data_IF_157679201861
#
_entry.id   IF_157679201861
#
_cell.length_a   1.000
_cell.length_b   1.000
_cell.length_c   1.000
_cell.angle_alpha   90.00
_cell.angle_beta   90.00
_cell.angle_gamma   90.00
#
_symmetry.space_group_name_H-M   'P 1'
#
loop_
_entity.id
_entity.type
_entity.pdbx_description
1 polymer ?
#
# COMPACT_ATOMS: atom_id res chain seq x y z
N UNK A 1 -37.75 37.49 -18.63
CA UNK A 1 -38.06 37.87 -19.97
C UNK A 1 -37.49 37.08 -20.75
N UNK A 2 -38.59 36.22 -21.11
CA UNK A 2 -40.06 36.56 -22.25
C UNK A 2 -39.27 36.77 -22.88
N UNK A 3 -40.52 36.84 -24.32
CA UNK A 3 -40.60 37.33 -25.75
C UNK A 3 -39.53 36.68 -26.36
N UNK A 4 -39.72 36.58 -28.24
CA UNK A 4 -41.12 36.82 -28.56
C UNK A 4 -41.35 35.74 -29.72
N UNK A 5 -42.17 35.03 -30.14
CA UNK A 5 -42.83 35.30 -31.41
C UNK A 5 -43.90 34.29 -31.85
N UNK A 6 -45.31 34.36 -31.86
CA UNK A 6 -46.48 33.79 -31.93
C UNK A 6 -46.49 34.42 -33.76
N UNK A 7 -47.79 33.28 -34.32
CA UNK A 7 -48.56 34.21 -34.84
C UNK A 7 -49.69 32.65 -35.25
N UNK A 8 -50.97 32.62 -34.26
CA UNK A 8 -51.99 33.49 -35.11
C UNK A 8 -52.49 32.79 -36.53
N UNK A 9 -53.64 32.22 -36.87
CA UNK A 9 -54.87 31.76 -35.99
C UNK A 9 -56.04 31.61 -37.06
N UNK A 10 -56.83 30.79 -37.26
CA UNK A 10 -58.32 30.57 -37.71
C UNK A 10 -59.48 28.96 -37.17
N UNK A 11 -60.37 28.94 -36.75
CA UNK A 11 -61.41 28.80 -37.04
C UNK A 11 -62.09 27.67 -38.14
N UNK A 12 -62.49 26.86 -37.34
CA UNK A 12 -64.00 25.88 -37.68
C UNK A 12 -64.81 25.38 -38.76
N UNK A 13 -64.83 24.02 -38.34
CA UNK A 13 -66.08 23.19 -38.83
C UNK A 13 -66.53 23.28 -40.13
N UNK A 14 -66.49 21.95 -41.09
CA UNK A 14 -67.92 21.34 -41.51
C UNK A 14 -67.70 19.58 -41.45
N UNK A 15 -68.64 19.40 -40.95
CA UNK A 15 -68.78 17.94 -40.46
C UNK A 15 -69.65 17.61 -42.13
N UNK A 16 -68.90 16.35 -42.19
CA UNK A 16 -69.74 14.71 -42.89
C UNK A 16 -69.11 13.96 -42.84
N UNK A 17 -70.29 12.95 -42.52
CA UNK A 17 -70.88 11.71 -42.43
C UNK A 17 -70.35 10.79 -43.97
N UNK A 18 -69.48 9.96 -43.69
CA UNK A 18 -69.42 9.31 -44.73
C UNK A 18 -69.03 7.90 -44.54
N UNK A 19 -69.65 6.86 -44.10
CA UNK A 19 -69.26 5.33 -42.84
C UNK A 19 -68.07 4.32 -44.15
N UNK A 20 -67.08 4.30 -43.73
CA UNK A 20 -66.49 3.34 -44.54
C UNK A 20 -65.71 1.93 -42.66
N UNK A 21 -66.69 0.88 -42.96
CA UNK A 21 -66.15 -0.55 -42.65
C UNK A 21 -65.21 -0.37 -40.94
N UNK A 22 -65.61 -0.94 -40.22
CA UNK A 22 -64.43 -1.46 -38.97
C UNK A 22 -63.86 -2.55 -39.63
N UNK A 23 -62.51 -2.45 -39.74
CA UNK A 23 -61.60 -3.54 -39.92
C UNK A 23 -61.09 -3.43 -38.37
N UNK A 24 -60.86 -4.59 -37.83
CA UNK A 24 -60.76 -5.22 -36.32
C UNK A 24 -59.61 -4.72 -37.13
N UNK A 25 -58.53 -3.82 -36.17
CA UNK A 25 -57.27 -3.70 -35.96
C UNK A 25 -57.04 -5.19 -34.83
N UNK A 26 -56.54 -5.90 -35.56
CA UNK A 26 -55.49 -6.93 -34.29
C UNK A 26 -54.59 -6.40 -34.13
N UNK A 27 -54.67 -6.23 -32.48
CA UNK A 27 -53.40 -5.90 -32.03
C UNK A 27 -52.29 -7.22 -32.36
N UNK A 28 -51.53 -6.92 -32.69
CA UNK A 28 -50.12 -7.94 -32.95
C UNK A 28 -49.70 -8.27 -31.11
N UNK A 29 -50.04 -9.28 -30.54
CA UNK A 29 -49.05 -9.39 -29.25
C UNK A 29 -48.07 -9.22 -29.77
N UNK A 30 -47.15 -8.72 -29.35
CA UNK A 30 -45.66 -9.00 -30.27
C UNK A 30 -45.10 -10.52 -29.12
N UNK A 31 -45.13 -11.56 -29.56
CA UNK A 31 -44.50 -12.46 -28.90
C UNK A 31 -43.14 -12.02 -28.42
N UNK A 32 -42.82 -11.60 -27.04
CA UNK A 32 -41.14 -11.61 -27.36
C UNK A 32 -40.72 -13.04 -27.16
N UNK A 33 -40.21 -13.81 -28.41
CA UNK A 33 -39.70 -15.00 -28.27
C UNK A 33 -39.06 -14.85 -26.75
N UNK A 34 -39.41 -16.22 -25.77
CA UNK A 34 -38.77 -16.51 -25.00
C UNK A 34 -37.15 -16.81 -25.47
N UNK A 35 -36.02 -16.28 -25.00
CA UNK A 35 -34.77 -16.77 -25.35
C UNK A 35 -34.96 -17.95 -25.39
N UNK A 36 -34.19 -18.81 -27.12
CA UNK A 36 -33.69 -19.98 -26.47
C UNK A 36 -32.37 -20.59 -25.17
N UNK A 37 -32.86 -21.11 -24.69
CA UNK A 37 -32.16 -21.86 -23.93
C UNK A 37 -31.08 -23.08 -24.39
N UNK A 38 -29.87 -22.78 -24.29
CA UNK A 38 -28.28 -23.83 -25.13
C UNK A 38 -27.73 -24.18 -23.80
N UNK A 39 -28.10 -25.58 -23.80
CA UNK A 39 -26.96 -26.53 -23.28
C UNK A 39 -25.40 -26.20 -23.60
N UNK A 40 -24.79 -25.25 -22.40
CA UNK A 40 -23.17 -25.28 -22.50
C UNK A 40 -21.75 -25.79 -21.66
N UNK A 41 -21.04 -25.62 -21.76
CA UNK A 41 -19.85 -26.31 -20.41
C UNK A 41 -19.11 -25.12 -20.29
N UNK A 42 -18.57 -25.64 -19.17
CA UNK A 42 -17.35 -24.52 -18.23
C UNK A 42 -16.41 -25.53 -18.17
N UNK A 43 -14.91 -25.55 -18.77
CA UNK A 43 -14.03 -26.08 -18.37
C UNK A 43 -12.88 -25.71 -17.88
N UNK A 44 -12.23 -26.40 -16.70
CA UNK A 44 -11.05 -26.24 -16.10
C UNK A 44 -9.93 -26.58 -16.15
N UNK A 45 -8.89 -25.54 -16.40
CA UNK A 45 -7.59 -26.43 -16.93
C UNK A 45 -7.42 -27.50 -18.15
N UNK A 46 -7.93 -26.91 -18.63
CA UNK A 46 -8.60 -28.34 -19.88
C UNK A 46 -9.49 -28.78 -19.85
N UNK A 47 -10.17 -29.63 -18.50
CA UNK A 47 -10.92 -30.49 -18.23
C UNK A 47 -12.04 -29.86 -18.30
N UNK A 48 -13.31 -30.84 -18.91
CA UNK A 48 -14.71 -30.57 -18.67
C UNK A 48 -15.51 -30.68 -17.00
N UNK A 49 -15.50 -29.60 -16.23
CA UNK A 49 -16.29 -29.92 -15.32
C UNK A 49 -17.76 -29.95 -15.09
N UNK A 50 -18.35 -30.56 -13.97
CA UNK A 50 -19.56 -31.03 -13.77
C UNK A 50 -20.44 -29.88 -14.21
N UNK A 51 -20.22 -28.60 -14.43
CA UNK A 51 -21.22 -28.17 -14.95
C UNK A 51 -21.91 -27.89 -16.33
N UNK A 52 -23.15 -27.79 -16.64
CA UNK A 52 -23.42 -27.99 -17.93
C UNK A 52 -24.91 -26.57 -17.99
N UNK A 53 -24.35 -25.29 -17.52
CA UNK A 53 -25.55 -24.39 -17.62
C UNK A 53 -26.09 -23.97 -18.50
N UNK A 54 -27.40 -23.71 -18.91
CA UNK A 54 -28.36 -23.10 -20.15
C UNK A 54 -27.74 -21.61 -19.88
N UNK A 55 -27.37 -21.35 -20.79
CA UNK A 55 -27.04 -19.99 -21.63
C UNK A 55 -28.10 -19.44 -22.45
N UNK A 56 -28.27 -18.61 -22.79
CA UNK A 56 -28.89 -17.48 -24.00
C UNK A 56 -28.36 -16.49 -24.22
N UNK A 57 -28.68 -16.10 -25.67
CA UNK A 57 -28.42 -14.82 -26.30
C UNK A 57 -29.69 -13.47 -26.10
N UNK A 58 -29.13 -12.39 -25.78
CA UNK A 58 -29.92 -11.38 -25.77
C UNK A 58 -29.55 -10.49 -26.13
N UNK A 59 -29.73 -9.54 -27.55
CA UNK A 59 -29.34 -7.99 -27.69
C UNK A 59 -28.26 -8.92 -28.49
N UNK A 60 -27.34 -9.74 -28.83
CA UNK A 60 -26.43 -10.01 -29.15
C UNK A 60 -25.10 -10.42 -28.36
N UNK A 61 -25.19 -10.53 -26.69
CA UNK A 61 -24.79 -10.48 -25.41
C UNK A 61 -25.16 -12.27 -25.02
N UNK A 62 -24.33 -12.82 -24.86
CA UNK A 62 -24.59 -14.13 -24.13
C UNK A 62 -24.74 -14.45 -22.88
N UNK A 63 -25.61 -14.35 -21.87
CA UNK A 63 -25.61 -14.75 -20.73
C UNK A 63 -25.47 -16.15 -20.37
N UNK A 64 -24.87 -15.93 -18.67
CA UNK A 64 -24.74 -17.69 -18.37
C UNK A 64 -25.25 -17.65 -16.68
N UNK A 65 -25.99 -18.84 -16.33
CA UNK A 65 -26.19 -18.47 -15.01
C UNK A 65 -25.34 -18.29 -13.54
N UNK A 66 -25.42 -17.30 -13.13
CA UNK A 66 -24.58 -17.53 -12.04
C UNK A 66 -23.93 -18.32 -11.16
N UNK A 67 -25.11 -19.39 -11.08
CA UNK A 67 -25.06 -20.33 -9.21
C UNK A 67 -23.63 -20.72 -10.13
N UNK A 68 -23.60 -21.50 -11.22
CA UNK A 68 -22.58 -22.37 -11.60
C UNK A 68 -21.39 -22.05 -11.61
N UNK A 69 -20.70 -20.40 -11.78
CA UNK A 69 -19.82 -20.16 -11.72
C UNK A 69 -19.29 -19.72 -10.40
N UNK A 70 -20.14 -19.74 -9.37
CA UNK A 70 -19.69 -19.23 -8.07
C UNK A 70 -19.20 -20.57 -7.59
N UNK A 71 -19.94 -22.08 -7.88
CA UNK A 71 -19.52 -23.19 -7.59
C UNK A 71 -18.45 -23.58 -7.90
N UNK A 72 -17.60 -23.28 -10.11
CA UNK A 72 -16.63 -23.39 -9.75
C UNK A 72 -15.22 -22.23 -9.09
N UNK A 73 -16.08 -21.30 -8.62
CA UNK A 73 -15.14 -20.32 -7.54
C UNK A 73 -14.87 -20.98 -6.14
N UNK A 74 -15.96 -21.37 -5.62
CA UNK A 74 -16.01 -22.23 -4.74
C UNK A 74 -15.11 -23.22 -4.52
N UNK A 75 -14.83 -23.88 -5.84
CA UNK A 75 -14.06 -24.94 -5.88
C UNK A 75 -12.50 -24.50 -6.25
N UNK A 76 -12.23 -23.66 -6.19
CA UNK A 76 -10.79 -22.74 -6.07
C UNK A 76 -10.59 -21.98 -4.93
N UNK A 77 -11.55 -22.19 -4.25
CA UNK A 77 -11.36 -21.66 -2.39
C UNK A 77 -11.50 -20.44 -2.53
N UNK A 78 -12.79 -19.62 -3.28
CA UNK A 78 -13.32 -18.15 -3.16
C UNK A 78 -14.52 -18.98 -2.57
N UNK A 79 -14.89 -17.62 -1.60
CA UNK A 79 -16.31 -17.63 -1.03
C UNK A 79 -17.12 -16.86 -1.59
N UNK A 80 -18.58 -17.14 -1.99
CA UNK A 80 -19.41 -16.45 -2.50
C UNK A 80 -20.70 -15.75 -2.04
N UNK A 81 -21.20 -15.20 -2.20
CA UNK A 81 -22.77 -15.05 -1.63
C UNK A 81 -23.59 -13.90 -2.51
N UNK A 82 -24.63 -14.14 -2.75
CA UNK A 82 -25.42 -13.15 -3.97
C UNK A 82 -27.06 -12.64 -2.44
N UNK A 83 -26.63 -11.34 -1.85
CA UNK A 83 -27.32 -10.11 -1.69
C UNK A 83 -28.16 -9.31 -2.00
N UNK A 84 -29.05 -8.96 -2.02
CA UNK A 84 -30.09 -7.17 -2.76
C UNK A 84 -28.83 -7.14 -3.78
N UNK A 85 -28.91 -8.33 -5.03
CA UNK A 85 -28.38 -7.46 -6.31
C UNK A 85 -27.04 -7.37 -6.07
N UNK A 86 -26.17 -7.94 -5.12
CA UNK A 86 -24.62 -8.24 -5.04
C UNK A 86 -24.39 -9.63 -4.68
N UNK A 87 -23.36 -10.15 -6.02
CA UNK A 87 -22.60 -10.82 -5.77
C UNK A 87 -21.14 -10.50 -5.07
N UNK A 88 -21.07 -11.11 -4.25
CA UNK A 88 -19.86 -10.82 -3.40
C UNK A 88 -18.70 -11.82 -3.18
N UNK A 89 -17.60 -12.16 -4.19
CA UNK A 89 -16.75 -13.05 -3.85
C UNK A 89 -15.69 -12.19 -3.07
N UNK A 90 -15.52 -13.17 -1.74
CA UNK A 90 -14.21 -13.41 -0.84
C UNK A 90 -13.17 -14.01 -1.46
N UNK A 91 -11.93 -13.10 -1.31
CA UNK A 91 -10.96 -13.75 -1.99
C UNK A 91 -10.04 -13.67 -1.02
N UNK A 92 -9.32 -15.02 -0.43
CA UNK A 92 -8.25 -15.10 0.58
C UNK A 92 -7.37 -14.28 0.25
N UNK A 93 -6.41 -13.71 1.34
CA UNK A 93 -5.82 -12.34 1.13
C UNK A 93 -4.44 -12.28 0.79
N UNK A 94 -3.82 -13.96 0.39
CA UNK A 94 -2.88 -14.38 -0.18
C UNK A 94 -3.02 -14.42 -1.71
N UNK A 95 -4.15 -14.62 -2.13
CA UNK A 95 -4.49 -14.35 -4.03
C UNK A 95 -4.45 -12.55 -3.67
N UNK A 96 -3.65 -12.55 -5.05
CA UNK A 96 -4.02 -10.99 -5.21
C UNK A 96 -5.00 -11.41 -6.34
N UNK A 97 -5.60 -9.89 -5.98
CA UNK A 97 -7.40 -9.67 -6.20
C UNK A 97 -7.03 -8.02 -7.18
N UNK A 98 -7.30 -7.73 -8.42
CA UNK A 98 -7.88 -6.08 -8.49
C UNK A 98 -9.49 -5.57 -8.22
N UNK A 99 -9.46 -4.99 -7.09
CA UNK A 99 -10.64 -4.47 -6.65
C UNK A 99 -10.59 -3.15 -7.24
N UNK A 100 -10.24 -2.89 -8.20
CA UNK A 100 -10.59 -1.11 -8.73
C UNK A 100 -11.98 -1.13 -9.10
N UNK A 101 -12.81 -0.43 -9.28
CA UNK A 101 -14.34 -0.11 -9.39
C UNK A 101 -14.00 0.14 -11.18
N UNK A 102 -14.42 -0.43 -12.00
CA UNK A 102 -14.99 0.26 -13.44
C UNK A 102 -15.54 1.75 -13.45
N UNK A 103 -14.69 2.26 -14.25
CA UNK A 103 -14.84 3.73 -14.15
C UNK A 103 -16.28 4.45 -14.43
N UNK A 104 -16.75 3.50 -15.21
CA UNK A 104 -19.03 3.42 -15.36
C UNK A 104 -19.55 2.16 -15.34
N UNK A 105 -19.78 1.91 -14.69
CA UNK A 105 -21.49 0.93 -14.68
C UNK A 105 -22.45 1.48 -14.19
N UNK A 106 -23.73 0.86 -15.05
CA UNK A 106 -25.06 1.10 -14.43
C UNK A 106 -26.10 -0.15 -14.69
N UNK A 107 -26.72 -0.29 -13.55
CA UNK A 107 -26.88 -1.89 -13.57
C UNK A 107 -27.89 -2.30 -12.60
N UNK A 108 -28.79 -2.72 -12.67
CA UNK A 108 -29.18 -3.58 -11.83
C UNK A 108 -28.72 -5.06 -11.15
N UNK A 109 -27.50 -5.05 -11.23
CA UNK A 109 -27.10 -5.88 -10.55
C UNK A 109 -25.41 -5.53 -9.97
N UNK A 110 -24.51 -6.16 -8.86
CA UNK A 110 -23.35 -5.74 -9.05
C UNK A 110 -22.34 -6.99 -8.80
N UNK A 111 -20.87 -6.92 -9.16
CA UNK A 111 -19.98 -7.47 -8.75
C UNK A 111 -19.01 -6.89 -7.40
N UNK A 112 -18.84 -7.64 -6.62
CA UNK A 112 -18.07 -7.08 -4.91
C UNK A 112 -16.77 -8.19 -5.29
N UNK A 113 -15.71 -7.55 -5.09
CA UNK A 113 -14.39 -7.66 -4.82
C UNK A 113 -14.40 -7.67 -3.22
N UNK A 114 -14.13 -8.44 -1.75
CA UNK A 114 -13.98 -8.82 -0.56
C UNK A 114 -14.86 -7.32 0.18
N UNK A 115 -16.30 -6.93 -0.14
CA UNK A 115 -17.32 -6.31 -0.11
C UNK A 115 -16.46 -4.87 -0.87
N UNK A 116 -15.68 -3.99 -1.44
CA UNK A 116 -15.68 -3.40 -2.41
C UNK A 116 -16.53 -3.85 -4.11
N UNK A 117 -17.82 -3.34 -4.63
CA UNK A 117 -18.32 -3.18 -5.74
C UNK A 117 -16.77 -3.06 -6.78
N UNK A 118 -16.74 -3.81 -7.63
CA UNK A 118 -15.78 -3.69 -8.81
C UNK A 118 -16.40 -3.42 -10.42
N UNK A 119 -17.91 -4.03 -10.56
CA UNK A 119 -18.59 -3.75 -11.25
C UNK A 119 -20.07 -3.75 -11.23
N UNK A 120 -20.78 -2.88 -11.79
CA UNK A 120 -22.25 -2.99 -12.14
C UNK A 120 -22.29 -3.77 -13.37
N UNK A 121 -23.69 -4.03 -13.69
CA UNK A 121 -24.08 -4.63 -15.07
C UNK A 121 -25.92 -4.92 -15.05
N UNK A 122 -25.98 -5.23 -15.86
CA UNK A 122 -27.55 -5.38 -15.94
C UNK A 122 -27.75 -7.22 -16.11
N UNK A 123 -27.81 -7.83 -15.06
CA UNK A 123 -28.64 -9.04 -14.86
C UNK A 123 -30.14 -9.34 -15.39
N UNK A 124 -30.42 -10.77 -15.56
CA UNK A 124 -31.78 -10.90 -15.93
C UNK A 124 -31.91 -12.18 -15.26
N UNK A 125 -33.05 -11.81 -14.03
CA UNK A 125 -33.83 -13.52 -13.71
C UNK A 125 -34.36 -14.20 -14.51
N UNK A 126 -34.04 -15.16 -14.57
CA UNK A 126 -34.79 -16.40 -15.49
C UNK A 126 -34.98 -17.57 -14.67
N UNK A 127 -35.20 -18.40 -15.41
CA UNK A 127 -35.84 -19.81 -15.02
C UNK A 127 -34.15 -20.81 -15.40
N UNK A 128 -33.84 -21.22 -14.47
CA UNK A 128 -32.63 -22.20 -15.20
C UNK A 128 -33.52 -23.53 -15.71
N UNK A 129 -33.50 -23.95 -16.91
CA UNK A 129 -33.79 -25.23 -17.01
C UNK A 129 -33.20 -26.51 -16.33
N UNK A 130 -32.01 -26.72 -16.18
CA UNK A 130 -31.66 -27.59 -15.19
C UNK A 130 -31.98 -27.91 -13.94
N UNK A 131 -32.70 -26.93 -13.19
CA UNK A 131 -32.88 -26.90 -11.79
C UNK A 131 -34.48 -26.39 -11.45
N UNK A 132 -34.82 -25.77 -12.22
CA UNK A 132 -36.43 -25.25 -12.40
C UNK A 132 -36.25 -24.40 -11.27
N UNK A 133 -35.55 -23.65 -11.39
CA UNK A 133 -35.77 -22.48 -10.37
C UNK A 133 -34.77 -21.18 -10.62
N UNK A 134 -35.80 -20.20 -10.37
CA UNK A 134 -35.58 -18.94 -10.72
C UNK A 134 -33.39 -18.22 -10.11
N UNK A 135 -32.90 -18.00 -11.39
CA UNK A 135 -31.29 -17.54 -10.92
C UNK A 135 -31.28 -16.33 -11.55
N UNK A 136 -30.01 -15.74 -11.00
CA UNK A 136 -29.59 -14.34 -11.69
C UNK A 136 -28.57 -14.99 -12.84
N UNK A 137 -29.24 -14.61 -14.46
CA UNK A 137 -28.16 -14.53 -15.43
C UNK A 137 -27.09 -13.40 -15.82
N UNK A 138 -26.00 -13.56 -15.81
CA UNK A 138 -24.82 -12.52 -15.83
C UNK A 138 -24.20 -12.29 -17.32
N UNK A 139 -23.67 -11.44 -18.07
CA UNK A 139 -23.43 -11.55 -19.52
C UNK A 139 -21.73 -12.20 -19.13
N UNK A 140 -21.48 -12.67 -20.13
CA UNK A 140 -19.87 -13.82 -19.97
C UNK A 140 -19.19 -13.07 -19.80
N UNK A 141 -19.31 -12.11 -21.01
CA UNK A 141 -18.13 -10.90 -20.92
C UNK A 141 -17.70 -10.06 -19.20
N UNK A 142 -18.72 -9.90 -18.66
CA UNK A 142 -18.66 -9.49 -17.20
C UNK A 142 -18.18 -10.68 -16.22
N UNK A 143 -18.70 -11.93 -16.85
CA UNK A 143 -17.35 -13.60 -15.91
C UNK A 143 -16.24 -13.10 -16.17
N UNK A 144 -16.12 -13.35 -17.59
CA UNK A 144 -14.39 -13.25 -17.95
C UNK A 144 -13.81 -11.90 -16.91
N UNK A 145 -13.92 -10.71 -17.17
CA UNK A 145 -13.40 -9.57 -16.68
C UNK A 145 -13.38 -10.08 -14.67
N UNK A 146 -14.23 -10.24 -14.28
CA UNK A 146 -14.27 -11.24 -12.76
C UNK A 146 -13.23 -11.85 -12.95
N UNK A 147 -12.91 -12.81 -13.27
CA UNK A 147 -11.92 -13.94 -13.85
C UNK A 147 -10.75 -12.98 -13.50
N UNK A 148 -10.70 -12.42 -14.76
CA UNK A 148 -8.97 -11.56 -15.17
C UNK A 148 -8.74 -10.97 -13.68
N UNK A 149 -9.65 -9.92 -13.45
CA UNK A 149 -9.71 -9.52 -11.76
C UNK A 149 -8.96 -10.45 -10.69
N UNK A 150 -9.19 -11.50 -10.83
CA UNK A 150 -8.74 -12.25 -10.00
C UNK A 150 -7.16 -13.49 -10.60
N UNK A 151 -6.81 -13.05 -11.33
CA UNK A 151 -5.77 -13.64 -11.80
C UNK A 151 -5.80 -14.94 -12.65
N UNK A 152 -7.20 -15.25 -12.94
CA UNK A 152 -7.80 -16.96 -14.22
C UNK A 152 -8.10 -16.16 -15.55
N UNK A 153 -7.11 -16.04 -16.75
CA UNK A 153 -7.50 -16.41 -17.54
C UNK A 153 -8.80 -17.22 -18.21
N UNK A 154 -9.90 -16.50 -18.30
CA UNK A 154 -11.23 -16.86 -19.02
C UNK A 154 -11.56 -16.54 -20.57
N UNK A 155 -11.58 -17.69 -20.94
CA UNK A 155 -12.14 -17.09 -22.78
C UNK A 155 -13.75 -17.95 -22.85
N UNK A 156 -14.31 -17.11 -23.57
CA UNK A 156 -15.85 -17.45 -24.09
C UNK A 156 -15.48 -17.94 -25.77
N UNK A 157 -15.86 -19.39 -25.91
CA UNK A 157 -15.40 -19.66 -27.72
C UNK A 157 -17.10 -19.46 -28.52
N UNK A 158 -18.68 -19.37 -27.70
CA UNK A 158 -19.13 -19.49 -27.81
C UNK A 158 -20.37 -20.49 -27.84
N UNK A 159 -19.88 -21.73 -26.77
CA UNK A 159 -20.07 -22.70 -26.95
C UNK A 159 -19.51 -23.05 -24.94
N UNK A 160 -18.35 -22.54 -25.07
CA UNK A 160 -17.10 -23.21 -23.68
C UNK A 160 -16.56 -22.33 -23.12
N UNK A 161 -17.10 -22.04 -21.89
CA UNK A 161 -16.04 -20.72 -21.29
C UNK A 161 -14.98 -21.72 -20.62
N UNK A 162 -13.69 -21.58 -21.18
CA UNK A 162 -12.70 -22.23 -20.36
C UNK A 162 -11.58 -20.96 -19.29
N UNK A 163 -11.47 -21.60 -18.49
CA UNK A 163 -11.10 -21.15 -17.16
C UNK A 163 -9.71 -22.03 -16.99
N UNK A 164 -8.76 -21.02 -17.19
CA UNK A 164 -6.87 -21.77 -16.95
C UNK A 164 -6.70 -20.77 -15.52
N UNK A 165 -6.45 -21.86 -14.71
CA UNK A 165 -5.84 -21.18 -13.28
C UNK A 165 -4.87 -21.72 -12.94
N UNK A 166 -3.79 -22.08 -14.13
CA UNK A 166 -2.13 -22.97 -13.47
C UNK A 166 -1.43 -21.96 -12.43
N UNK A 167 -1.83 -20.51 -13.61
CA UNK A 167 -0.58 -19.87 -12.15
C UNK A 167 -1.62 -18.60 -11.15
N UNK A 168 -3.00 -19.73 -10.93
CA UNK A 168 -3.35 -19.11 -9.74
C UNK A 168 -2.83 -19.80 -8.30
N UNK A 169 -2.32 -18.90 -7.20
CA UNK A 169 -1.55 -18.95 -5.96
C UNK A 169 -2.81 -20.18 -5.27
N UNK A 170 -1.87 -21.44 -4.89
CA UNK A 170 -3.04 -21.79 -3.46
C UNK A 170 -3.15 -20.87 -2.38
N UNK A 171 -4.56 -20.74 -1.59
CA UNK A 171 -4.70 -19.77 -0.74
C UNK A 171 -3.83 -20.19 0.80
N UNK A 172 -2.86 -19.97 1.29
CA UNK A 172 -2.72 -19.94 2.44
C UNK A 172 -2.94 -19.71 3.58
N UNK A 173 -2.84 -20.62 4.42
CA UNK A 173 -3.47 -20.11 5.97
C UNK A 173 -4.15 -18.72 6.28
N UNK A 174 -4.91 -18.54 7.38
CA UNK A 174 -5.53 -17.69 7.50
C UNK A 174 -4.79 -16.47 7.90
N UNK A 175 -3.67 -17.03 8.73
CA UNK A 175 -2.73 -16.26 10.06
C UNK A 175 -1.28 -16.30 8.91
N UNK A 176 -1.80 -16.56 7.80
CA UNK A 176 -0.28 -16.23 6.71
C UNK A 176 -0.42 -15.46 5.77
N UNK A 177 0.61 -14.32 4.94
CA UNK A 177 0.57 -13.68 3.86
C UNK A 177 1.46 -14.15 2.88
N UNK A 178 0.84 -13.58 1.84
CA UNK A 178 2.06 -13.52 0.58
C UNK A 178 3.03 -12.86 0.44
N UNK A 179 4.80 -13.10 0.10
CA UNK A 179 5.48 -11.74 -0.20
C UNK A 179 4.99 -10.44 -0.83
N UNK A 180 4.25 -11.13 -2.01
CA UNK A 180 3.40 -10.38 -3.27
C UNK A 180 2.98 -9.04 -2.26
N UNK A 181 2.21 -9.30 -0.86
CA UNK A 181 1.37 -8.32 -0.34
C UNK A 181 2.45 -7.10 0.31
N UNK A 182 3.82 -7.83 0.79
CA UNK A 182 4.97 -6.93 1.32
C UNK A 182 5.24 -5.98 -0.02
N UNK A 183 5.69 -6.25 -0.69
CA UNK A 183 5.78 -5.80 -2.28
C UNK A 183 4.74 -4.79 -2.63
N UNK A 184 3.84 -5.05 -3.23
CA UNK A 184 2.56 -3.67 -3.11
C UNK A 184 2.87 -2.68 -1.97
N UNK A 185 2.91 -3.28 -0.50
CA UNK A 185 2.99 -2.15 0.27
C UNK A 185 4.12 -1.49 0.13
N UNK A 186 5.59 -2.23 0.22
CA UNK A 186 6.60 -1.36 -0.35
C UNK A 186 6.58 -0.22 -1.12
N UNK A 187 6.64 -0.61 -2.34
CA UNK A 187 6.29 0.05 -4.11
C UNK A 187 5.38 0.91 -3.58
N UNK A 188 4.24 1.21 -2.90
CA UNK A 188 3.63 2.23 -2.54
C UNK A 188 4.29 3.52 -1.42
N UNK A 189 4.53 2.92 -0.62
CA UNK A 189 5.15 3.76 0.20
C UNK A 189 6.21 4.86 -0.14
N UNK A 190 7.55 3.53 -0.88
CA UNK A 190 8.26 4.41 -1.79
C UNK A 190 8.02 4.97 -3.15
N UNK A 191 6.79 4.71 -3.29
CA UNK A 191 6.38 5.69 -4.92
C UNK A 191 6.80 4.80 -5.59
N UNK A 192 7.20 3.91 -5.74
CA UNK A 192 7.56 2.70 -7.10
C UNK A 192 6.13 2.08 -7.95
N UNK A 193 6.12 2.89 -8.57
CA UNK A 193 4.69 2.62 -10.07
C UNK A 193 4.90 1.22 -10.28
N UNK A 194 3.85 0.54 -10.37
CA UNK A 194 3.55 -0.83 -11.18
C UNK A 194 4.43 -1.00 -12.36
N UNK A 195 5.03 -1.53 -12.90
CA UNK A 195 5.46 -1.90 -14.44
C UNK A 195 4.71 -3.18 -14.55
N UNK A 196 3.71 -2.55 -15.71
CA UNK A 196 3.10 -4.04 -16.25
C UNK A 196 3.79 -4.52 -17.67
N UNK A 197 4.72 -3.84 -17.92
CA UNK A 197 4.76 -4.36 -19.30
C UNK A 197 5.50 -5.56 -19.16
N UNK A 198 6.01 -6.59 -20.49
CA UNK A 198 6.55 -7.61 -21.15
C UNK A 198 5.84 -8.32 -20.33
N UNK A 199 6.43 -9.71 -20.68
CA UNK A 199 5.52 -10.80 -20.54
C UNK A 199 6.73 -12.02 -19.34
N UNK A 200 5.31 -12.13 -18.30
CA UNK A 200 6.23 -13.12 -16.79
C UNK A 200 6.72 -14.31 -17.81
N UNK A 201 8.32 -14.45 -17.22
CA UNK A 201 9.05 -15.65 -17.44
C UNK A 201 8.53 -16.54 -16.48
N UNK A 202 7.96 -16.85 -15.65
CA UNK A 202 7.26 -16.96 -14.39
C UNK A 202 6.79 -17.90 -14.31
N UNK A 203 6.81 -19.82 -13.93
CA UNK A 203 5.44 -20.59 -14.08
C UNK A 203 4.51 -19.98 -12.93
N UNK A 204 4.49 -19.87 -12.14
CA UNK A 204 3.86 -19.27 -10.95
C UNK A 204 3.60 -18.11 -10.90
N UNK A 205 3.29 -16.79 -11.62
CA UNK A 205 3.14 -15.78 -11.72
C UNK A 205 3.18 -15.23 -12.85
N UNK A 206 1.65 -15.00 -13.36
CA UNK A 206 1.22 -14.91 -15.36
C UNK A 206 0.98 -13.66 -15.33
N UNK A 207 1.56 -13.29 -16.46
CA UNK A 207 1.69 -11.51 -17.30
C UNK A 207 0.31 -11.06 -16.06
N UNK A 208 -1.04 -11.56 -16.42
CA UNK A 208 -2.48 -11.39 -16.27
C UNK A 208 -2.53 -11.47 -14.47
N UNK A 209 -1.35 -11.81 -14.07
CA UNK A 209 -1.63 -11.79 -12.16
C UNK A 209 -1.78 -10.25 -12.09
N UNK A 210 -2.74 -9.80 -11.56
CA UNK A 210 -2.88 -8.07 -10.72
C UNK A 210 -1.63 -8.03 -9.40
N UNK A 211 -1.14 -9.29 -8.90
CA UNK A 211 0.71 -8.77 -8.52
C UNK A 211 1.40 -8.40 -9.71
N UNK A 212 1.18 -9.18 -10.88
CA UNK A 212 2.74 -8.92 -12.01
C UNK A 212 3.37 -7.57 -11.99
N UNK A 213 2.69 -6.32 -12.26
CA UNK A 213 3.23 -5.28 -12.37
C UNK A 213 4.07 -4.83 -10.83
N UNK A 214 3.39 -4.74 -9.90
CA UNK A 214 4.42 -4.63 -8.53
C UNK A 214 5.40 -5.85 -8.42
N UNK A 215 5.39 -6.73 -8.57
CA UNK A 215 6.55 -8.21 -8.52
C UNK A 215 7.63 -7.57 -9.55
N UNK A 216 7.15 -7.03 -10.67
CA UNK A 216 8.17 -6.75 -11.70
C UNK A 216 8.33 -5.32 -12.03
N UNK A 217 8.09 -5.00 -10.83
CA UNK A 217 9.08 -3.74 -10.86
C UNK A 217 9.53 -3.29 -9.86
N UNK A 218 9.42 -4.24 -8.40
CA UNK A 218 10.23 -4.59 -7.40
C UNK A 218 11.46 -5.32 -7.80
N UNK A 219 11.84 -6.16 -8.56
CA UNK A 219 12.81 -6.79 -9.34
C UNK A 219 13.30 -6.17 -9.89
N UNK A 220 12.98 -5.20 -11.09
CA UNK A 220 13.90 -3.89 -11.67
C UNK A 220 14.42 -3.15 -10.59
N UNK A 221 13.67 -2.50 -9.28
CA UNK A 221 14.26 -1.79 -8.55
C UNK A 221 15.29 -2.78 -7.71
N UNK A 222 15.72 -3.73 -7.79
CA UNK A 222 16.59 -4.81 -7.25
C UNK A 222 15.72 -4.99 -5.50
N UNK A 223 14.22 -4.60 -5.13
CA UNK A 223 14.11 -4.51 -4.00
C UNK A 223 13.90 -6.14 -3.23
N UNK A 224 13.50 -7.00 -4.51
CA UNK A 224 12.63 -8.32 -5.10
C UNK A 224 13.88 -9.28 -5.57
N UNK A 225 14.45 -10.37 -4.93
CA UNK A 225 15.16 -11.82 -5.84
C UNK A 225 14.31 -12.57 -6.31
N UNK A 226 14.28 -13.07 -7.22
CA UNK A 226 13.27 -14.58 -7.71
C UNK A 226 14.33 -15.87 -6.95
N UNK A 227 12.96 -16.55 -6.94
CA UNK A 227 14.17 -17.55 -6.19
C UNK A 227 14.48 -18.48 -7.59
N UNK A 228 14.01 -17.89 -8.99
CA UNK A 228 14.68 -19.07 -10.05
C UNK A 228 14.80 -17.83 -11.03
N UNK A 229 14.92 -18.80 -12.62
CA UNK A 229 14.94 -17.93 -13.74
C UNK A 229 13.36 -18.30 -14.22
N UNK A 230 12.69 -19.33 -13.39
CA UNK A 230 11.52 -19.65 -13.69
C UNK A 230 10.33 -19.89 -12.94
N UNK A 231 10.56 -19.31 -11.83
CA UNK A 231 9.95 -19.10 -10.18
C UNK A 231 9.97 -17.56 -9.55
N UNK A 232 9.00 -17.12 -9.45
CA UNK A 232 8.76 -15.94 -9.28
C UNK A 232 8.97 -16.42 -7.14
N UNK A 233 8.46 -16.82 -6.36
CA UNK A 233 8.34 -17.32 -5.34
C UNK A 233 7.52 -16.32 -4.53
N UNK A 234 6.82 -15.17 -4.75
CA UNK A 234 6.22 -14.06 -4.29
C UNK A 234 4.80 -14.78 -3.49
N UNK A 235 4.41 -15.59 -3.74
CA UNK A 235 3.08 -16.42 -3.19
C UNK A 235 3.29 -17.39 -2.28
N UNK A 236 4.94 -17.65 -1.63
CA UNK A 236 5.10 -18.53 -0.39
C UNK A 236 4.45 -17.19 0.81
N UNK A 237 4.61 -18.20 1.57
CA UNK A 237 4.39 -17.18 3.25
C UNK A 237 5.51 -16.50 3.63
N UNK A 238 5.30 -15.67 3.72
CA UNK A 238 6.30 -14.12 4.14
C UNK A 238 6.58 -14.63 5.31
N UNK A 239 7.68 -14.75 5.45
CA UNK A 239 8.87 -14.89 7.22
C UNK A 239 9.21 -13.71 7.12
N UNK A 240 9.46 -13.21 8.72
CA UNK A 240 10.31 -11.88 9.22
C UNK A 240 11.12 -11.36 8.61
N UNK A 241 12.47 -12.43 8.22
CA UNK A 241 13.76 -11.96 7.97
C UNK A 241 13.66 -12.19 6.63
N UNK A 242 11.80 -12.06 5.97
CA UNK A 242 12.18 -11.76 4.28
C UNK A 242 11.72 -10.86 3.83
N UNK A 243 10.84 -10.45 5.23
CA UNK A 243 10.23 -8.77 5.30
C UNK A 243 11.58 -7.94 5.45
N UNK A 244 12.39 -7.92 6.40
CA UNK A 244 13.27 -7.57 6.90
C UNK A 244 14.58 -7.39 5.82
N UNK A 245 14.55 -8.56 4.53
CA UNK A 245 15.69 -8.11 3.58
C UNK A 245 14.92 -7.57 2.57
N UNK A 246 13.54 -7.48 2.17
CA UNK A 246 12.90 -6.44 1.26
C UNK A 246 13.00 -5.15 1.87
N UNK A 247 12.82 -4.90 2.71
CA UNK A 247 12.48 -3.37 3.30
C UNK A 247 14.51 -2.82 3.47
N UNK A 248 15.03 -3.53 3.61
CA UNK A 248 16.67 -3.71 3.22
C UNK A 248 17.34 -3.20 2.00
N UNK A 249 16.47 -4.02 1.38
CA UNK A 249 16.97 -3.49 -0.18
C UNK A 249 16.12 -2.53 -0.61
N UNK A 250 14.91 -2.13 -0.08
CA UNK A 250 14.22 -0.95 -0.19
C UNK A 250 14.39 0.61 0.09
N UNK A 251 15.16 0.31 1.36
CA UNK A 251 15.88 1.91 2.10
C UNK A 251 17.47 1.88 0.60
N UNK A 252 17.95 0.50 -0.09
CA UNK A 252 18.85 0.80 -1.16
C UNK A 252 20.16 0.81 -0.37
N UNK A 253 20.06 -0.20 0.99
CA UNK A 253 21.06 -0.85 1.59
C UNK A 253 21.88 -2.06 0.90
N UNK A 254 22.88 -1.71 0.71
CA UNK A 254 23.83 -2.98 0.30
C UNK A 254 24.16 -3.79 0.58
N UNK A 255 25.14 -5.07 0.44
CA UNK A 255 25.67 -5.95 1.65
C UNK A 255 27.36 -5.66 2.16
N UNK A 256 27.79 -4.37 1.18
CA UNK A 256 29.07 -3.72 1.20
C UNK A 256 28.61 -2.80 2.52
N UNK A 257 27.67 -2.13 2.56
CA UNK A 257 27.71 -1.14 3.42
C UNK A 257 27.01 -1.98 4.47
N UNK A 258 26.79 -3.17 5.03
CA UNK A 258 26.20 -3.73 6.11
C UNK A 258 27.43 -3.14 7.03
N UNK A 259 28.46 -3.48 7.36
CA UNK A 259 29.19 -2.96 8.05
C UNK A 259 29.02 -1.26 8.78
N UNK A 260 28.00 -0.79 8.54
CA UNK A 260 28.07 0.58 8.85
C UNK A 260 25.93 0.83 9.54
N UNK A 261 25.37 -0.32 8.86
CA UNK A 261 24.28 -0.24 9.54
C UNK A 261 24.30 -1.66 11.34
N UNK A 262 23.39 -0.72 12.00
CA UNK A 262 23.37 -1.63 13.05
C UNK A 262 22.91 -3.02 13.12
N UNK A 263 24.12 -3.72 14.00
CA UNK A 263 23.67 -4.91 13.68
C UNK A 263 24.55 -6.02 12.44
N UNK A 264 24.83 -5.33 11.48
CA UNK A 264 25.45 -5.78 10.38
C UNK A 264 24.55 -7.03 9.33
N UNK A 265 23.15 -6.72 9.63
CA UNK A 265 22.10 -7.79 8.74
C UNK A 265 20.95 -7.07 8.75
N UNK A 266 20.32 -7.40 7.75
CA UNK A 266 18.70 -7.43 7.66
C UNK A 266 18.03 -7.10 8.79
N UNK A 267 17.95 -8.38 9.59
CA UNK A 267 17.29 -9.05 10.98
C UNK A 267 17.62 -7.73 11.99
N UNK A 268 18.76 -7.69 12.24
CA UNK A 268 19.64 -6.77 13.51
C UNK A 268 18.73 -5.81 12.75
N UNK A 269 19.42 -5.17 11.21
CA UNK A 269 18.90 -3.90 11.52
C UNK A 269 17.38 -3.24 11.53
N UNK A 270 16.26 -3.86 10.60
CA UNK A 270 14.86 -3.72 11.11
C UNK A 270 14.72 -3.59 12.19
N UNK A 271 15.04 -4.65 13.18
CA UNK A 271 14.65 -4.44 14.63
C UNK A 271 15.19 -3.29 15.47
N UNK A 272 16.77 -2.45 14.84
CA UNK A 272 17.61 -1.35 15.27
C UNK A 272 16.55 -0.38 15.08
N UNK A 273 15.95 -0.28 13.85
CA UNK A 273 15.61 0.77 13.64
C UNK A 273 14.03 1.26 14.22
N UNK A 274 13.51 -0.12 14.28
CA UNK A 274 12.17 0.30 14.76
C UNK A 274 11.30 -0.13 13.39
N UNK A 275 11.79 -0.53 12.45
CA UNK A 275 10.38 -1.33 11.41
C UNK A 275 9.98 -2.77 11.68
N UNK A 276 10.61 -3.66 12.33
CA UNK A 276 10.48 -4.61 13.06
C UNK A 276 10.28 -4.78 13.94
N UNK A 277 9.11 -4.55 14.73
CA UNK A 277 9.22 -4.60 16.23
C UNK A 277 9.23 -6.12 17.37
N UNK A 278 10.36 -6.18 18.39
CA UNK A 278 10.30 -7.36 19.40
C UNK A 278 9.14 -7.71 19.57
N UNK A 279 8.69 -8.91 19.83
CA UNK A 279 9.66 -10.13 19.95
C UNK A 279 9.51 -11.10 18.87
N UNK A 280 8.74 -10.18 17.05
CA UNK A 280 9.35 -11.27 16.41
C UNK A 280 10.29 -11.95 15.83
N UNK A 281 10.43 -13.31 15.39
CA UNK A 281 11.30 -14.10 15.21
C UNK A 281 11.22 -14.24 13.63
N UNK A 282 12.78 -14.72 13.12
CA UNK A 282 13.03 -14.31 11.93
C UNK A 282 12.43 -15.46 11.16
N UNK A 283 12.25 -16.58 11.54
CA UNK A 283 11.66 -17.76 11.26
C UNK A 283 9.87 -17.56 11.23
N UNK A 284 9.30 -17.08 11.94
CA UNK A 284 7.95 -16.63 12.02
C UNK A 284 7.38 -16.62 10.57
N UNK A 285 6.08 -16.61 10.54
CA UNK A 285 5.47 -16.28 9.32
C UNK A 285 4.85 -14.81 9.76
N UNK A 286 4.54 -13.79 8.84
CA UNK A 286 4.24 -12.58 9.26
C UNK A 286 2.47 -12.73 9.12
N UNK A 287 1.86 -12.34 10.17
CA UNK A 287 0.22 -12.25 9.91
C UNK A 287 -0.80 -11.15 9.15
N UNK A 288 -1.84 -10.60 8.93
CA UNK A 288 -2.10 -9.75 8.16
C UNK A 288 -2.01 -8.39 9.00
N UNK A 289 -2.01 -9.01 10.71
CA UNK A 289 -2.05 -7.45 11.53
C UNK A 289 -0.59 -7.21 11.61
N UNK A 290 -0.03 -8.09 11.53
CA UNK A 290 2.01 -7.59 12.15
C UNK A 290 2.27 -7.18 10.30
N UNK A 291 1.69 -7.42 9.22
CA UNK A 291 2.13 -6.57 8.24
C UNK A 291 1.78 -5.22 8.28
N UNK A 292 0.47 -5.19 8.66
CA UNK A 292 -0.21 -3.64 8.84
C UNK A 292 0.81 -2.81 9.96
N UNK A 293 1.13 -3.25 10.76
CA UNK A 293 2.69 -2.57 11.56
C UNK A 293 3.52 -2.34 10.85
N UNK A 294 4.15 -3.65 10.53
CA UNK A 294 5.11 -3.20 9.25
C UNK A 294 5.47 -1.70 8.39
N UNK A 295 3.95 -1.99 7.23
CA UNK A 295 3.43 -0.38 6.58
C UNK A 295 3.70 0.65 7.48
N UNK A 296 2.75 0.25 8.30
CA UNK A 296 2.34 1.94 9.70
C UNK A 296 4.32 2.31 9.68
N UNK A 297 4.92 1.54 10.21
CA UNK A 297 6.12 1.78 10.57
C UNK A 297 7.07 2.36 9.61
N UNK A 298 7.05 2.06 8.22
CA UNK A 298 7.73 1.77 6.80
C UNK A 298 6.82 3.74 6.74
N UNK A 299 6.25 3.87 6.77
CA UNK A 299 5.07 4.91 6.45
C UNK A 299 5.36 6.26 7.32
N UNK A 300 5.63 6.22 9.00
CA UNK A 300 6.02 7.17 9.69
C UNK A 300 7.51 7.40 9.61
N UNK A 301 8.15 6.16 9.18
CA UNK A 301 9.62 6.26 8.48
C UNK A 301 9.84 7.70 8.10
N UNK A 302 8.93 7.29 6.60
CA UNK A 302 8.97 8.12 5.48
C UNK A 302 8.58 9.70 5.65
N UNK A 303 7.20 9.49 6.49
CA UNK A 303 7.14 11.44 7.09
C UNK A 303 7.94 12.01 8.31
N UNK A 304 8.63 11.01 9.10
CA UNK A 304 9.88 11.59 9.76
C UNK A 304 9.20 11.31 11.41
N UNK A 305 8.20 11.20 11.44
CA UNK A 305 7.03 10.81 12.98
C UNK A 305 5.82 10.61 12.71
N UNK A 306 5.48 9.77 14.40
CA UNK A 306 4.33 9.63 14.52
C UNK A 306 3.53 10.28 15.27
N UNK A 307 2.19 10.69 15.35
CA UNK A 307 1.18 10.63 16.06
C UNK A 307 1.28 10.00 17.15
N UNK A 308 1.78 10.43 18.36
CA UNK A 308 1.20 9.58 19.97
C UNK A 308 -0.23 10.26 20.47
N UNK A 309 -0.81 11.24 20.38
CA UNK A 309 -1.62 11.87 20.83
C UNK A 309 -2.46 13.14 20.29
N UNK A 310 -3.24 13.72 20.75
CA UNK A 310 -3.61 15.15 19.96
C UNK A 310 -2.70 16.08 20.28
N UNK A 311 -2.26 16.40 19.24
CA UNK A 311 -1.12 17.68 19.51
C UNK A 311 0.33 17.20 19.45
N UNK A 312 0.52 15.50 19.79
CA UNK A 312 1.74 15.12 20.19
C UNK A 312 2.14 14.08 18.94
N UNK A 313 3.29 14.67 19.36
CA UNK A 313 4.03 13.06 17.66
C UNK A 313 5.61 13.30 18.64
N UNK A 314 5.79 11.83 18.20
CA UNK A 314 7.01 11.21 18.54
C UNK A 314 7.99 11.15 17.04
N UNK A 315 9.24 11.60 16.90
CA UNK A 315 10.09 11.97 15.84
C UNK A 315 10.45 10.65 15.43
N UNK A 316 10.37 10.48 14.35
CA UNK A 316 10.84 9.04 13.37
C UNK A 316 12.26 9.22 12.40
N UNK A 317 13.61 9.23 13.28
CA UNK A 317 14.62 9.52 11.96
C UNK A 317 13.97 8.65 11.24
N UNK A 318 14.35 9.69 10.02
CA UNK A 318 14.25 8.79 8.20
C UNK A 318 15.83 8.10 8.19
N UNK A 319 15.01 6.78 8.08
CA UNK A 319 16.27 5.71 7.47
C UNK A 319 16.84 6.44 6.09
N UNK A 320 18.30 5.96 6.26
CA UNK A 320 19.07 6.11 4.92
C UNK A 320 20.34 5.42 5.05
N UNK A 321 20.70 4.80 4.33
CA UNK A 321 21.82 4.34 4.20
C UNK A 321 23.00 4.69 4.78
N UNK A 322 23.72 4.59 6.18
CA UNK A 322 24.44 5.42 6.78
C UNK A 322 25.95 5.23 6.27
N UNK A 323 26.54 4.37 5.33
CA UNK A 323 27.85 4.27 4.99
C UNK A 323 27.55 5.56 3.78
N UNK A 324 26.51 6.04 3.09
CA UNK A 324 26.11 7.26 2.52
C UNK A 324 26.12 8.14 2.60
N UNK A 325 24.97 8.14 4.33
CA UNK A 325 24.14 8.77 4.74
C UNK A 325 24.92 9.86 5.83
N UNK A 326 25.96 8.96 6.71
CA UNK A 326 26.86 9.25 7.62
C UNK A 326 27.98 9.25 8.03
N UNK A 327 28.84 8.34 6.96
CA UNK A 327 30.01 7.83 6.91
C UNK A 327 30.27 7.73 5.61
N UNK A 328 30.41 8.50 4.81
CA UNK A 328 30.79 8.94 3.88
C UNK A 328 32.20 9.67 3.82
N UNK A 329 33.60 9.54 3.13
CA UNK A 329 34.79 10.09 4.23
C UNK A 329 34.96 9.66 5.62
N UNK A 330 34.44 8.74 6.21
CA UNK A 330 34.69 8.62 7.67
C UNK A 330 36.34 8.18 8.02
N UNK A 331 37.27 9.02 7.90
CA UNK A 331 38.51 8.61 8.58
C UNK A 331 39.13 10.34 8.41
N UNK A 332 40.73 10.29 9.09
CA UNK A 332 41.33 11.62 9.28
C UNK A 332 42.60 11.05 9.23
N UNK A 333 43.16 11.75 8.40
CA UNK A 333 44.65 10.97 7.42
C UNK A 333 44.62 9.68 7.05
N UNK A 334 43.46 9.19 6.79
CA UNK A 334 43.35 7.60 6.48
C UNK A 334 43.55 6.94 7.95
N UNK A 335 43.02 7.09 8.83
CA UNK A 335 42.23 6.19 10.29
C UNK A 335 40.72 6.84 10.49
N UNK A 336 40.71 5.57 10.48
CA UNK A 336 38.80 5.74 10.64
C UNK A 336 38.39 6.31 12.23
N UNK A 337 37.35 6.43 12.02
CA UNK A 337 37.26 7.85 13.70
C UNK A 337 36.83 6.69 14.45
N UNK A 338 36.36 5.41 13.91
CA UNK A 338 35.70 4.41 14.87
C UNK A 338 36.41 3.23 14.94
N UNK A 339 37.31 2.28 15.81
CA UNK A 339 38.36 1.23 15.82
C UNK A 339 37.39 0.02 15.25
N UNK A 340 36.55 -0.38 14.95
CA UNK A 340 35.84 -1.82 14.86
C UNK A 340 34.29 -1.38 14.14
N UNK A 341 33.58 -2.23 13.21
CA UNK A 341 32.32 -2.16 12.79
C UNK A 341 31.36 -2.24 13.92
N UNK A 342 31.32 -3.04 15.26
CA UNK A 342 30.63 -3.15 15.90
C UNK A 342 30.39 -1.17 16.41
N UNK A 343 31.57 -0.67 16.89
CA UNK A 343 31.40 0.95 17.55
C UNK A 343 30.74 1.60 16.45
N UNK A 344 31.24 1.44 15.08
CA UNK A 344 30.06 1.75 13.88
C UNK A 344 28.63 1.71 14.11
N UNK A 345 28.63 0.77 14.31
CA UNK A 345 26.98 0.17 14.53
C UNK A 345 26.50 0.93 16.04
N UNK A 346 27.06 0.89 17.13
CA UNK A 346 26.69 0.95 18.05
C UNK A 346 26.27 2.76 18.15
N UNK A 347 27.56 3.60 17.76
CA UNK A 347 27.33 4.90 17.38
C UNK A 347 25.81 4.87 16.80
N UNK A 348 25.39 4.58 15.48
CA UNK A 348 24.43 4.81 14.40
C UNK A 348 23.08 4.17 15.77
N UNK A 349 23.59 2.81 16.00
CA UNK A 349 22.45 3.03 16.71
C UNK A 349 21.49 3.97 17.86
N UNK A 350 22.63 4.45 18.88
CA UNK A 350 22.50 5.57 19.46
C UNK A 350 21.74 6.90 18.88
N UNK A 351 22.55 7.07 17.72
CA UNK A 351 21.34 7.85 16.78
C UNK A 351 19.97 8.33 16.39
N UNK A 352 20.04 6.90 16.05
CA UNK A 352 18.27 6.63 15.68
C UNK A 352 17.69 6.58 17.06
N UNK A 353 18.37 5.91 18.30
CA UNK A 353 18.12 5.79 19.35
C UNK A 353 17.76 7.67 19.90
N UNK A 354 18.78 8.55 20.34
CA UNK A 354 18.18 10.20 20.48
C UNK A 354 17.12 10.67 20.22
N UNK A 355 17.37 10.29 18.27
CA UNK A 355 16.52 11.02 17.21
C UNK A 355 14.97 10.36 17.58
N UNK A 356 14.81 9.36 17.94
CA UNK A 356 13.35 8.44 17.73
C UNK A 356 13.02 8.88 19.34
N UNK A 357 13.69 9.25 20.30
CA UNK A 357 13.13 9.33 21.63
C UNK A 357 12.87 11.11 21.57
N UNK A 358 13.50 11.89 20.56
CA UNK A 358 12.79 13.41 20.58
C UNK A 358 10.92 13.63 20.21
N UNK A 359 10.51 13.95 21.05
CA UNK A 359 8.98 14.46 20.49
C UNK A 359 8.56 16.16 20.55
N UNK A 360 7.36 16.42 19.57
CA UNK A 360 7.00 17.34 19.64
C UNK A 360 5.45 17.79 19.80
N UNK A 361 5.48 18.86 20.78
CA UNK A 361 4.24 18.80 21.27
C UNK A 361 3.57 20.48 20.78
N UNK A 362 2.49 20.53 20.28
CA UNK A 362 1.66 21.82 19.77
C UNK A 362 1.00 22.69 21.40
N UNK A 363 1.52 23.63 21.77
CA UNK A 363 0.75 24.35 22.60
C UNK A 363 0.52 25.69 22.25
N UNK A 364 -0.78 25.83 21.73
CA UNK A 364 -1.66 26.81 22.05
C UNK A 364 -1.20 27.41 20.25
N UNK A 365 -0.49 28.43 19.72
CA UNK A 365 -0.25 28.70 18.02
C UNK A 365 1.18 28.10 18.11
N UNK A 366 2.15 28.09 19.23
CA UNK A 366 3.82 27.23 18.68
C UNK A 366 3.53 25.54 18.68
N UNK A 367 4.81 25.07 18.40
CA UNK A 367 5.04 24.26 18.65
C UNK A 367 6.32 23.99 19.34
N UNK A 368 6.70 22.89 20.36
CA UNK A 368 7.64 22.91 21.28
C UNK A 368 8.34 21.47 20.76
N UNK A 369 9.68 21.26 20.56
CA UNK A 369 10.57 20.18 20.66
C UNK A 369 10.72 20.06 21.98
N UNK A 370 10.30 18.69 22.79
CA UNK A 370 10.87 17.84 23.83
C UNK A 370 11.99 17.09 23.77
N UNK A 371 13.25 17.54 23.53
CA UNK A 371 14.21 16.82 24.36
C UNK A 371 14.57 16.37 25.20
N UNK A 372 14.84 15.21 25.32
CA UNK A 372 14.55 14.19 26.87
C UNK A 372 16.30 14.70 27.09
N UNK A 373 16.40 13.61 28.70
CA UNK A 373 17.86 14.10 28.98
C UNK A 373 19.06 13.15 27.85
N UNK A 374 19.69 13.82 26.74
CA UNK A 374 20.86 13.17 26.18
C UNK A 374 21.33 11.85 26.85
N UNK A 375 21.56 10.77 25.70
CA UNK A 375 22.30 9.70 26.87
C UNK A 375 23.91 10.22 27.59
N UNK A 376 24.03 9.32 28.43
CA UNK A 376 25.27 9.99 29.15
C UNK A 376 26.48 9.11 28.49
N UNK A 377 27.63 9.97 28.33
CA UNK A 377 28.85 9.65 27.61
C UNK A 377 29.63 10.29 27.06
N UNK A 378 29.78 9.80 25.92
CA UNK A 378 30.38 10.89 24.68
C UNK A 378 29.81 11.63 23.36
N UNK A 379 28.23 11.23 24.01
CA UNK A 379 27.34 11.72 22.77
C UNK A 379 26.87 13.08 23.45
N UNK A 380 26.33 13.61 22.50
CA UNK A 380 25.62 15.01 23.35
C UNK A 380 24.93 15.87 21.22
N UNK A 381 24.77 16.95 21.36
CA UNK A 381 23.45 17.53 20.67
C UNK A 381 23.90 18.79 20.19
N UNK A 382 23.53 19.34 19.38
CA UNK A 382 23.55 20.78 18.85
C UNK A 382 21.78 21.12 18.25
N UNK A 383 21.20 22.30 18.91
CA UNK A 383 19.84 22.56 18.33
C UNK A 383 20.41 24.43 17.55
N UNK A 384 20.04 24.69 16.48
CA UNK A 384 20.25 25.75 15.85
C UNK A 384 19.17 26.34 15.06
N UNK A 385 19.02 27.55 14.81
CA UNK A 385 18.19 28.21 14.00
C UNK A 385 18.08 29.23 13.30
N UNK A 386 17.92 30.00 12.04
CA UNK A 386 18.17 30.94 12.06
C UNK A 386 17.58 32.45 12.91
N UNK A 387 18.82 32.80 13.43
CA UNK A 387 18.19 34.03 14.81
C UNK A 387 18.78 32.88 15.96
N UNK A 388 17.81 33.27 17.12
CA UNK A 388 18.56 32.25 18.23
C UNK A 388 17.32 31.05 18.89
N UNK A 389 17.88 30.60 19.03
CA UNK A 389 17.74 29.27 19.60
C UNK A 389 16.64 29.68 21.52
N UNK A 390 15.70 29.79 21.00
CA UNK A 390 14.63 29.95 22.19
C UNK A 390 14.21 28.76 23.02
N UNK A 391 14.94 28.20 24.75
CA UNK A 391 14.48 26.91 25.05
C UNK A 391 14.12 27.20 26.35
N UNK A 392 13.59 26.30 27.29
CA UNK A 392 13.37 26.57 28.72
C UNK A 392 13.86 24.96 29.35
N UNK A 393 14.15 24.88 30.69
CA UNK A 393 13.90 23.40 31.37
C UNK A 393 12.71 23.31 32.09
N UNK A 394 12.36 22.42 31.83
CA UNK A 394 10.90 21.88 31.90
C UNK A 394 10.74 21.87 34.15
N UNK A 395 9.28 23.08 33.92
CA UNK A 395 9.54 23.72 35.39
C UNK A 395 10.07 24.76 36.05
N UNK A 396 11.00 24.85 35.45
CA UNK A 396 11.97 26.25 35.67
C UNK A 396 11.38 27.77 35.54
N UNK A 397 10.17 27.55 34.40
CA UNK A 397 9.19 28.88 33.94
C UNK A 397 10.10 29.86 33.11
N UNK A 398 11.10 29.54 33.05
CA UNK A 398 12.34 30.83 32.40
C UNK A 398 12.54 30.00 30.51
N UNK A 399 12.08 30.72 29.72
CA UNK A 399 12.41 30.93 28.25
C UNK A 399 14.27 31.69 28.29
N UNK A 400 15.03 30.65 27.81
CA UNK A 400 16.22 31.36 27.61
C UNK A 400 16.51 31.33 26.03
N UNK A 401 17.14 32.94 25.75
CA UNK A 401 17.84 32.71 24.25
C UNK A 401 19.87 32.36 23.91
N UNK A 402 19.54 31.78 22.99
CA UNK A 402 20.72 31.37 22.54
C UNK A 402 21.46 31.75 21.30
N UNK A 403 22.64 31.83 20.60
CA UNK A 403 22.56 31.49 19.24
C UNK A 403 22.77 30.18 18.91
N UNK A 404 23.39 29.28 19.88
CA UNK A 404 23.36 27.68 19.32
C UNK A 404 23.35 27.34 20.97
N UNK A 405 22.26 26.02 20.84
CA UNK A 405 22.27 25.08 22.26
C UNK A 405 23.03 24.54 22.29
N UNK A 406 24.43 23.80 22.82
CA UNK A 406 25.20 22.77 23.26
C UNK A 406 24.74 22.43 24.25
N UNK A 407 23.82 20.79 24.36
CA UNK A 407 23.71 19.93 25.76
C UNK A 407 24.73 19.95 26.64
N UNK A 408 25.80 20.16 26.26
CA UNK A 408 27.02 20.33 27.46
C UNK A 408 27.09 21.41 28.31
N UNK A 409 26.57 22.32 27.50
CA UNK A 409 26.36 23.62 28.46
C UNK A 409 25.77 23.96 29.52
N UNK A 410 24.04 23.19 28.88
CA UNK A 410 22.81 23.13 29.92
C UNK A 410 22.84 21.68 31.07
N UNK A 411 22.95 22.34 32.43
CA UNK A 411 22.69 21.34 33.34
C UNK A 411 21.21 21.37 33.36
N UNK A 412 20.60 19.86 33.20
CA UNK A 412 18.83 19.77 33.70
C UNK A 412 19.17 18.27 34.40
N UNK A 413 18.17 18.44 35.61
CA UNK A 413 18.07 16.98 35.98
C UNK A 413 17.75 15.92 35.82
N UNK A 414 17.50 14.58 36.01
CA UNK A 414 16.85 13.73 35.63
C UNK A 414 15.24 13.86 36.21
N UNK A 415 14.93 13.73 35.23
CA UNK A 415 13.05 14.18 35.12
C UNK A 415 12.25 15.27 34.76
N UNK A 416 13.85 15.89 34.48
CA UNK A 416 13.35 17.33 33.66
C UNK A 416 13.41 16.96 32.04
N UNK A 417 12.99 17.87 31.44
CA UNK A 417 13.39 17.86 29.44
C UNK A 417 13.44 19.09 29.13
N UNK A 418 14.35 19.32 28.53
CA UNK A 418 14.89 20.38 27.59
C UNK A 418 13.87 20.64 26.55
N UNK A 419 12.70 21.77 26.86
CA UNK A 419 11.60 22.71 25.68
C UNK A 419 12.33 23.38 24.98
N UNK A 420 11.90 23.01 23.54
CA UNK A 420 12.78 24.35 22.63
C UNK A 420 11.65 24.60 21.49
N UNK A 421 11.49 25.67 21.60
CA UNK A 421 10.62 26.54 20.60
C UNK A 421 10.82 26.31 19.25
N UNK A 422 10.14 25.83 18.58
CA UNK A 422 10.13 25.77 16.94
C UNK A 422 9.37 27.00 16.22
N UNK A 423 10.77 27.31 15.63
CA UNK A 423 10.15 28.77 15.04
C UNK A 423 9.69 28.30 13.63
N UNK A 424 8.77 29.50 12.97
CA UNK A 424 8.58 29.18 11.82
C UNK A 424 9.86 28.95 10.33
N UNK A 425 10.59 29.07 10.37
CA UNK A 425 11.79 29.29 10.17
C UNK A 425 12.49 27.69 10.60
N UNK A 426 12.21 26.60 11.56
CA UNK A 426 12.34 25.49 11.52
C UNK A 426 13.44 25.25 12.54
N UNK A 427 13.99 24.24 12.96
CA UNK A 427 15.51 23.95 13.69
C UNK A 427 16.45 23.25 12.96
N UNK A 428 17.51 23.31 12.80
CA UNK A 428 18.44 22.09 12.62
C UNK A 428 18.86 21.51 14.27
N UNK A 429 18.85 20.23 14.09
CA UNK A 429 19.55 19.33 15.09
C UNK A 429 20.55 18.11 14.74
N UNK A 430 21.66 18.36 15.50
CA UNK A 430 22.58 17.04 15.06
C UNK A 430 22.78 16.68 16.09
N UNK A 431 23.06 15.05 16.12
CA UNK A 431 23.58 14.21 16.97
C UNK A 431 25.07 14.23 16.59
N UNK A 432 26.01 14.62 17.80
CA UNK A 432 27.69 14.65 17.65
C UNK A 432 28.09 13.23 18.91
N UNK A 433 29.34 12.81 18.08
CA UNK A 433 29.94 12.11 19.36
C UNK A 433 31.42 12.81 19.09
N UNK A 434 31.68 12.66 20.90
CA UNK A 434 33.21 13.10 20.89
C UNK A 434 33.93 11.68 20.55
N UNK A 435 35.51 12.45 19.69
CA UNK A 435 36.18 11.54 19.55
C UNK A 435 37.58 11.49 20.35
N UNK A 436 38.10 11.71 21.53
CA UNK A 436 38.76 11.70 22.93
C UNK A 436 40.47 11.28 21.89
N UNK A 437 40.22 10.30 21.19
CA UNK A 437 41.85 9.53 20.36
C UNK A 437 42.01 11.23 19.33
N UNK A 438 41.28 12.05 19.05
CA UNK A 438 41.83 12.83 17.41
C UNK A 438 41.15 14.29 18.54
N UNK A 439 40.88 13.96 19.56
CA UNK A 439 40.80 15.73 20.29
C UNK A 439 39.52 16.33 19.37
N UNK A 440 38.57 15.97 18.89
CA UNK A 440 37.21 16.59 17.94
C UNK A 440 36.36 15.53 18.09
N UNK A 441 35.46 16.03 17.65
CA UNK A 441 34.08 15.84 17.50
C UNK A 441 33.51 15.09 16.27
N UNK A 442 33.00 14.43 16.25
CA UNK A 442 32.13 13.78 14.69
C UNK A 442 30.59 14.13 15.07
N UNK A 443 29.82 14.73 13.64
CA UNK A 443 28.32 14.55 13.37
C UNK A 443 28.02 13.22 12.70
N UNK A 444 27.20 12.53 13.73
CA UNK A 444 26.54 11.22 13.38
C UNK A 444 25.03 11.20 13.02
N UNK A 445 24.46 12.57 12.90
CA UNK A 445 22.91 12.15 12.42
C UNK A 445 22.59 13.91 12.22
N UNK A 446 21.93 14.31 11.26
CA UNK A 446 21.55 15.43 11.41
C UNK A 446 19.93 15.73 10.86
N UNK A 447 18.97 16.50 11.59
CA UNK A 447 17.43 16.13 11.02
C UNK A 447 17.22 17.84 11.27
N UNK A 448 16.62 18.38 10.42
CA UNK A 448 15.78 19.36 9.97
C UNK A 448 14.04 19.05 10.45
N UNK A 449 13.48 20.50 11.06
CA UNK A 449 12.75 20.15 11.80
C UNK A 449 11.90 21.41 11.64
N UNK A 450 10.60 21.60 11.01
CA UNK A 450 9.94 22.44 10.82
C UNK A 450 8.51 22.68 11.03
N UNK A 451 7.84 23.12 11.88
CA UNK A 451 6.38 23.27 12.12
C UNK A 451 5.53 24.65 11.62
N UNK A 452 4.31 24.62 11.05
CA UNK A 452 4.06 25.53 10.42
C UNK A 452 2.39 25.56 9.82
N UNK A 453 2.06 25.78 9.12
CA UNK A 453 0.55 26.31 8.25
C UNK A 453 0.23 24.50 8.15
N UNK A 454 1.16 23.64 7.39
CA UNK A 454 1.31 22.84 6.74
C UNK A 454 1.61 21.62 7.51
N UNK A 455 1.29 22.14 8.66
CA UNK A 455 1.86 20.68 10.06
C UNK A 455 3.17 20.65 10.14
N UNK A 456 3.53 19.53 11.04
CA UNK A 456 4.99 19.61 11.05
C UNK A 456 5.54 18.53 9.69
N UNK A 457 7.27 18.57 10.51
CA UNK A 457 8.03 18.57 8.75
C UNK A 457 8.99 17.87 8.86
N UNK A 458 9.67 17.01 8.63
CA UNK A 458 10.39 16.34 9.67
C UNK A 458 11.70 15.82 8.09
N UNK A 459 13.09 16.26 8.08
CA UNK A 459 13.61 15.70 7.16
C UNK A 459 14.74 14.87 7.71
N UNK A 460 15.64 14.34 6.81
CA UNK A 460 17.08 14.10 7.34
C UNK A 460 18.02 14.65 6.70
N UNK A 461 19.55 14.78 6.58
CA UNK A 461 20.05 15.54 6.36
C UNK A 461 21.44 14.50 6.11
N UNK A 462 21.92 13.91 4.81
CA UNK A 462 22.96 13.22 4.52
C UNK A 462 24.46 14.12 5.17
N UNK A 463 25.09 13.23 5.46
CA UNK A 463 26.18 14.47 6.48
C UNK A 463 27.39 13.24 5.91
N UNK A 464 28.31 14.88 4.86
CA UNK A 464 29.57 14.46 4.63
C UNK A 464 30.49 15.05 5.57
N UNK A 465 31.05 13.77 6.15
CA UNK A 465 32.42 13.75 7.36
C UNK A 465 33.44 13.94 6.59
N UNK A 466 34.02 14.46 5.51
CA UNK A 466 34.82 15.25 4.65
C UNK A 466 35.42 15.97 5.28
N UNK A 467 36.15 15.91 6.47
CA UNK A 467 37.30 17.24 6.71
C UNK A 467 38.23 17.28 5.55
N UNK A 468 38.07 17.91 4.94
CA UNK A 468 39.34 19.19 4.08
C UNK A 468 40.01 20.01 4.89
N UNK A 469 40.47 19.59 6.24
CA UNK A 469 41.38 20.50 6.94
C UNK A 469 42.68 21.16 6.02
#
# INVERSE_FOLDING_TARGET
MADRKTWMLRTAAFAVCAGSVAVPVTQASVVRPTPVMEQRTIVLNGEPTQAKPYTFSQNGVVYMPLWYVMNVLQQLGFLNTWKQGVWNVTVPMSIPADTSPDTESAGNAAIALNGAVVQRLQGIAATDPASGKLTMFFPVANIEQLMARLGIVATWDGTTLSLDTSALPTPLAADQIGIWNLLVAVDQAFGVAPDTSGTSPYADLSTNSPAWGYVHASIEKGIYQPISSNQAGVFAPLTVAMADQVLWNAYGISSDDAAYQPGGSPVAWASAVGLVPSPWKSTDFLTPQELATVVSNVHNNLEGFVETGKSSWQICYPIGDEATASFAGDSRNGQPFFPSNASVQSAVGQTYQFFDSLQVVKQGHSYVLVVPNPPTGTGFCYITTFGNVTYEISGQSKWTNAFVLDTRDVQWAKGHTLLVLIPSSGLTITWNQMLPLFSGTVVLGELQLSAGAQGLQVQRMNINSSTTS
#
